data_IF_896698546106
#
_entry.id   IF_896698546106
#
_cell.length_a   1.000
_cell.length_b   1.000
_cell.length_c   1.000
_cell.angle_alpha   90.00
_cell.angle_beta   90.00
_cell.angle_gamma   90.00
#
_symmetry.space_group_name_H-M   'P 1'
#
loop_
_entity.id
_entity.type
_entity.pdbx_description
1 polymer ?
#
# COMPACT_ATOMS: atom_id res chain seq x y z
N UNK A 1 -3.17 -14.74 -16.76
CA UNK A 1 -4.35 -14.04 -16.69
C UNK A 1 -5.54 -15.45 -16.54
N UNK A 2 -6.07 -16.03 -16.94
CA UNK A 2 -6.77 -16.98 -17.34
C UNK A 2 -6.51 -18.23 -16.27
N UNK A 3 -5.11 -18.12 -16.60
CA UNK A 3 -4.64 -19.39 -15.80
C UNK A 3 -4.58 -19.10 -14.16
N UNK A 4 -4.43 -18.10 -13.60
CA UNK A 4 -4.90 -17.76 -11.99
C UNK A 4 -6.45 -17.49 -12.19
N UNK A 5 -7.20 -16.98 -12.95
CA UNK A 5 -8.60 -17.18 -12.75
C UNK A 5 -9.22 -18.43 -12.59
N UNK A 6 -9.25 -19.53 -13.40
CA UNK A 6 -9.30 -20.90 -13.15
C UNK A 6 -8.69 -21.67 -12.33
N UNK A 7 -7.71 -21.59 -11.38
CA UNK A 7 -7.50 -22.10 -10.13
C UNK A 7 -7.38 -21.07 -8.90
N UNK A 8 -7.84 -20.39 -8.52
CA UNK A 8 -8.13 -19.25 -7.70
C UNK A 8 -9.71 -19.18 -7.26
N UNK A 9 -9.73 -19.40 -6.11
CA UNK A 9 -10.93 -19.42 -5.52
C UNK A 9 -11.39 -18.11 -5.98
N UNK A 10 -13.10 -18.15 -6.54
CA UNK A 10 -13.82 -16.69 -7.36
C UNK A 10 -14.10 -16.02 -6.45
N UNK A 11 -14.12 -15.60 -4.93
CA UNK A 11 -13.70 -14.61 -3.88
C UNK A 11 -12.56 -13.83 -3.71
N UNK A 12 -11.55 -14.35 -4.63
CA UNK A 12 -10.46 -13.74 -4.87
C UNK A 12 -10.20 -12.58 -5.96
N UNK A 13 -9.99 -11.11 -5.82
CA UNK A 13 -9.87 -10.26 -6.97
C UNK A 13 -9.15 -10.61 -7.50
N UNK A 14 -9.62 -10.60 -9.06
CA UNK A 14 -8.40 -10.97 -9.99
C UNK A 14 -7.64 -9.74 -10.03
N UNK A 15 -6.53 -9.51 -9.67
CA UNK A 15 -5.60 -8.52 -10.16
C UNK A 15 -4.34 -8.86 -10.55
N UNK A 16 -4.09 -8.39 -12.37
CA UNK A 16 -3.19 -9.09 -13.06
C UNK A 16 -2.13 -8.01 -13.23
N UNK A 17 -1.04 -8.24 -13.10
CA UNK A 17 -0.04 -7.56 -13.71
C UNK A 17 0.54 -7.33 -15.16
N UNK A 18 0.59 -6.44 -15.83
CA UNK A 18 0.35 -6.05 -17.20
C UNK A 18 1.53 -5.28 -18.05
N UNK A 19 3.01 -5.64 -16.56
CA UNK A 19 4.35 -4.72 -17.99
C UNK A 19 4.95 -6.22 -18.16
N UNK A 20 4.56 -7.57 -18.10
CA UNK A 20 5.78 -7.82 -18.23
C UNK A 20 6.44 -8.12 -19.58
N UNK A 21 5.87 -8.21 -20.58
CA UNK A 21 6.39 -8.07 -21.54
C UNK A 21 6.01 -7.17 -22.82
N UNK A 22 4.66 -6.71 -22.84
CA UNK A 22 4.22 -5.45 -24.08
C UNK A 22 4.09 -4.32 -22.53
N UNK A 23 4.21 -3.24 -23.67
CA UNK A 23 3.66 -2.21 -23.09
C UNK A 23 2.36 -2.46 -21.86
N UNK A 24 2.28 -1.31 -20.90
CA UNK A 24 1.18 -1.50 -20.07
C UNK A 24 -0.42 -1.24 -20.29
N UNK A 25 -0.81 -0.62 -21.51
CA UNK A 25 -1.94 -0.50 -22.02
C UNK A 25 -2.37 -1.07 -23.38
N UNK A 26 -1.59 -1.64 -23.88
CA UNK A 26 -2.01 -2.97 -24.91
C UNK A 26 -2.29 -4.50 -23.61
N UNK A 27 -1.21 -4.64 -22.71
CA UNK A 27 -1.36 -5.65 -21.90
C UNK A 27 -2.77 -5.66 -21.37
N UNK A 28 -3.30 -4.50 -20.73
CA UNK A 28 -4.74 -4.19 -20.00
C UNK A 28 -5.03 -4.33 -20.86
N UNK A 29 -5.32 -3.98 -21.93
CA UNK A 29 -6.72 -4.18 -22.76
C UNK A 29 -6.74 -5.82 -23.23
N UNK A 30 -5.82 -6.48 -23.17
CA UNK A 30 -5.96 -7.97 -23.34
C UNK A 30 -6.41 -8.62 -22.19
N UNK A 31 -6.16 -8.52 -21.22
CA UNK A 31 -6.24 -9.29 -20.06
C UNK A 31 -7.81 -8.23 -19.34
N UNK A 32 -8.35 -7.41 -19.69
CA UNK A 32 -9.95 -6.73 -19.80
C UNK A 32 -10.73 -7.77 -20.76
N UNK A 33 -10.30 -7.75 -21.96
CA UNK A 33 -10.88 -8.61 -22.96
C UNK A 33 -11.00 -10.40 -22.31
N UNK A 34 -10.16 -10.85 -21.66
CA UNK A 34 -9.48 -12.17 -22.09
C UNK A 34 -10.25 -12.35 -20.55
N UNK A 35 -10.80 -11.65 -19.37
CA UNK A 35 -11.32 -11.71 -18.40
C UNK A 35 -12.76 -10.94 -17.67
N UNK A 36 -12.72 -10.43 -18.92
CA UNK A 36 -14.49 -9.30 -18.77
C UNK A 36 -14.77 -8.85 -17.31
N UNK A 37 -15.75 -9.25 -16.57
CA UNK A 37 -16.22 -9.09 -15.76
C UNK A 37 -15.66 -9.53 -14.35
N UNK A 38 -15.04 -10.62 -14.63
CA UNK A 38 -13.98 -11.13 -13.61
C UNK A 38 -12.97 -10.73 -12.79
N UNK A 39 -12.48 -9.64 -14.02
CA UNK A 39 -11.41 -8.56 -13.93
C UNK A 39 -11.73 -7.51 -13.17
N UNK A 40 -10.62 -7.72 -11.66
CA UNK A 40 -11.00 -6.44 -10.89
C UNK A 40 -10.09 -5.43 -10.92
N UNK A 41 -9.30 -5.40 -11.58
CA UNK A 41 -8.45 -4.60 -11.83
C UNK A 41 -6.98 -5.47 -12.39
N UNK A 42 -5.88 -3.90 -12.83
CA UNK A 42 -4.77 -4.68 -13.29
C UNK A 42 -3.59 -3.66 -12.54
N UNK A 43 -2.61 -4.32 -12.16
CA UNK A 43 -1.67 -3.60 -11.73
C UNK A 43 -0.03 -3.13 -12.73
N UNK A 44 -0.03 -1.91 -12.63
CA UNK A 44 1.06 -1.20 -13.10
C UNK A 44 2.36 -1.13 -11.97
N UNK A 45 3.50 -2.41 -12.31
CA UNK A 45 4.94 -2.16 -11.51
C UNK A 45 6.27 -1.96 -12.11
N UNK A 46 6.32 -1.27 -13.10
CA UNK A 46 6.71 -1.17 -14.57
C UNK A 46 8.21 -0.68 -13.70
N UNK A 47 9.17 -1.13 -14.00
CA UNK A 47 10.51 -0.89 -14.09
C UNK A 47 11.32 0.31 -13.84
N UNK A 48 12.19 0.85 -13.38
CA UNK A 48 12.92 1.99 -13.45
C UNK A 48 13.67 2.34 -14.70
N UNK A 49 14.14 1.18 -15.46
CA UNK A 49 14.70 0.89 -16.71
C UNK A 49 13.53 1.40 -17.81
N UNK A 50 11.94 1.57 -17.10
CA UNK A 50 11.28 1.44 -18.31
C UNK A 50 10.49 2.72 -17.94
N UNK A 51 11.12 3.95 -17.14
CA UNK A 51 10.62 4.94 -16.55
C UNK A 51 9.83 5.03 -15.42
N UNK A 52 9.35 3.94 -15.00
CA UNK A 52 8.49 3.77 -13.96
C UNK A 52 6.82 4.15 -14.00
N UNK A 53 5.96 3.47 -13.45
CA UNK A 53 4.86 4.31 -13.00
C UNK A 53 5.07 5.53 -13.57
N UNK A 54 4.35 6.11 -13.79
CA UNK A 54 3.93 7.79 -13.91
C UNK A 54 2.10 7.83 -14.14
N UNK A 55 1.96 9.18 -13.76
CA UNK A 55 0.77 9.77 -13.52
C UNK A 55 0.06 9.66 -14.94
N UNK A 56 0.85 9.58 -16.34
CA UNK A 56 0.57 9.85 -17.45
C UNK A 56 0.58 8.53 -18.01
N UNK A 57 0.75 7.88 -17.40
CA UNK A 57 0.59 6.26 -17.90
C UNK A 57 -0.43 5.55 -17.22
N UNK A 58 -0.78 6.19 -15.81
CA UNK A 58 -2.04 5.43 -15.39
C UNK A 58 -3.11 5.98 -16.53
N UNK A 59 -3.18 7.42 -16.32
CA UNK A 59 -4.36 8.20 -17.81
C UNK A 59 -4.69 7.81 -18.52
N UNK A 60 -3.35 7.28 -19.19
CA UNK A 60 -3.44 6.09 -20.61
C UNK A 60 -4.13 5.05 -20.49
N UNK A 61 -3.81 4.50 -19.34
CA UNK A 61 -4.27 2.56 -19.12
C UNK A 61 -5.40 3.15 -19.00
N UNK A 62 -5.82 4.03 -17.89
CA UNK A 62 -7.40 3.93 -17.60
C UNK A 62 -8.15 4.86 -18.67
N UNK A 63 -7.68 5.58 -20.09
CA UNK A 63 -8.48 6.14 -21.12
C UNK A 63 -8.63 4.68 -21.76
N UNK A 64 -7.98 3.78 -21.89
CA UNK A 64 -7.88 2.97 -23.27
C UNK A 64 -8.75 1.66 -22.58
N UNK A 65 -8.68 1.80 -20.97
CA UNK A 65 -9.93 0.54 -20.85
C UNK A 65 -11.15 1.20 -21.09
N UNK A 66 -11.20 2.65 -20.62
CA UNK A 66 -12.68 2.89 -20.86
C UNK A 66 -13.08 3.02 -21.96
N UNK A 67 -12.27 3.43 -23.46
CA UNK A 67 -12.61 3.25 -24.58
C UNK A 67 -13.10 2.01 -25.34
N UNK A 68 -12.59 0.68 -24.35
CA UNK A 68 -12.76 -0.46 -24.83
C UNK A 68 -14.04 -0.92 -24.28
N UNK A 69 -14.37 -0.27 -23.35
CA UNK A 69 -15.90 -0.47 -22.30
C UNK A 69 -15.18 -1.38 -20.82
N UNK A 70 -14.55 -0.91 -20.30
CA UNK A 70 -13.86 -1.83 -19.20
C UNK A 70 -13.65 -0.47 -18.24
N UNK A 71 -15.12 0.51 -18.03
CA UNK A 71 -14.64 1.52 -17.22
C UNK A 71 -14.76 0.77 -14.97
N UNK A 72 -15.01 0.21 -15.12
CA UNK A 72 -14.71 -0.97 -13.93
C UNK A 72 -13.74 -1.44 -13.41
N UNK A 73 -12.83 -1.49 -14.45
CA UNK A 73 -11.55 -2.51 -13.95
C UNK A 73 -10.57 -1.47 -13.35
N UNK A 74 -10.10 -1.59 -12.12
CA UNK A 74 -9.18 -1.28 -11.13
C UNK A 74 -7.86 -1.01 -11.86
N UNK A 75 -6.91 0.18 -11.21
CA UNK A 75 -5.43 0.59 -11.70
C UNK A 75 -4.82 0.45 -10.11
N UNK A 76 -4.17 -0.54 -10.14
CA UNK A 76 -2.95 -0.63 -8.72
C UNK A 76 -1.70 -0.08 -9.45
N UNK A 77 -1.60 0.88 -8.18
CA UNK A 77 -0.02 0.96 -8.85
C UNK A 77 1.28 0.34 -7.64
N UNK A 78 2.41 0.11 -8.29
CA UNK A 78 3.36 -0.59 -7.23
C UNK A 78 4.58 0.22 -7.46
N UNK A 79 5.64 -0.10 -7.11
CA UNK A 79 7.07 0.19 -7.26
C UNK A 79 8.36 0.85 -6.74
N UNK A 80 8.81 1.04 -5.61
CA UNK A 80 9.21 2.03 -5.33
C UNK A 80 8.12 3.29 -4.89
N UNK A 81 6.79 2.63 -4.00
CA UNK A 81 6.33 3.92 -3.46
C UNK A 81 6.68 4.00 -2.26
N UNK A 82 6.04 5.80 -2.17
CA UNK A 82 6.56 6.39 -1.23
C UNK A 82 5.57 7.58 -0.76
N UNK A 83 5.73 8.47 0.52
CA UNK A 83 4.68 9.60 0.52
C UNK A 83 5.02 10.45 -0.55
N UNK A 84 5.81 10.72 -1.08
CA UNK A 84 6.27 11.96 -2.00
C UNK A 84 5.34 11.28 -3.27
N UNK A 85 5.98 10.02 -3.76
CA UNK A 85 5.47 9.61 -5.16
C UNK A 85 4.10 9.48 -5.14
N UNK A 86 3.24 9.17 -3.61
CA UNK A 86 1.89 8.84 -4.02
C UNK A 86 1.42 10.31 -4.02
N UNK A 87 2.42 11.18 -3.63
CA UNK A 87 1.58 12.73 -3.50
C UNK A 87 1.98 13.40 -5.14
N UNK A 88 2.93 13.06 -5.84
CA UNK A 88 2.75 13.18 -7.57
C UNK A 88 1.33 12.75 -7.79
N UNK A 89 1.20 11.49 -7.54
CA UNK A 89 -0.06 10.79 -8.30
C UNK A 89 -1.39 11.95 -7.97
N UNK A 90 -1.49 11.82 -6.84
CA UNK A 90 -2.67 12.67 -5.77
C UNK A 90 -2.50 13.98 -6.62
N UNK A 91 -1.58 14.84 -6.81
CA UNK A 91 -1.71 16.11 -6.91
C UNK A 91 -1.84 16.50 -8.57
N UNK A 92 -1.05 15.30 -9.11
CA UNK A 92 -1.84 15.34 -10.31
C UNK A 92 -3.44 14.63 -10.91
N UNK A 93 -4.01 14.21 -9.95
CA UNK A 93 -5.38 13.62 -10.72
C UNK A 93 -5.50 12.37 -11.18
N UNK A 94 -4.24 11.63 -11.03
CA UNK A 94 -4.07 10.23 -11.68
C UNK A 94 -5.47 9.32 -11.26
N UNK A 95 -6.01 8.71 -12.26
CA UNK A 95 -6.90 8.05 -11.81
C UNK A 95 -6.49 6.42 -11.18
N UNK A 96 -5.55 6.45 -10.21
CA UNK A 96 -5.35 5.40 -9.35
C UNK A 96 -6.18 5.09 -7.95
N UNK A 97 -6.70 3.50 -8.03
CA UNK A 97 -7.45 2.72 -7.11
C UNK A 97 -6.96 3.11 -5.69
N UNK A 98 -5.59 2.27 -6.25
CA UNK A 98 -4.69 1.16 -5.01
C UNK A 98 -3.26 1.58 -4.88
N UNK A 99 -2.75 1.93 -4.53
CA UNK A 99 -1.15 1.74 -4.08
C UNK A 99 -0.47 0.69 -2.91
N UNK A 100 0.44 -0.10 -4.00
CA UNK A 100 0.96 -1.29 -2.88
C UNK A 100 2.60 -0.73 -3.10
N UNK A 101 2.59 -0.43 -1.16
CA UNK A 101 4.03 0.64 -0.96
C UNK A 101 4.46 -0.99 -0.23
N UNK A 102 5.55 -1.26 -0.36
CA UNK A 102 6.50 -2.77 -0.26
C UNK A 102 7.66 -1.80 0.91
N UNK A 103 8.85 -1.92 0.54
CA UNK A 103 9.99 -1.73 1.03
C UNK A 103 10.36 -0.02 1.63
N UNK A 104 9.52 0.73 1.37
CA UNK A 104 9.06 2.28 2.13
C UNK A 104 8.10 2.06 3.45
N UNK A 105 7.44 1.03 3.84
CA UNK A 105 7.15 0.71 5.59
C UNK A 105 8.19 -0.40 5.84
N UNK A 106 8.12 -1.48 5.04
CA UNK A 106 9.24 -2.93 5.64
C UNK A 106 10.07 -2.59 5.96
N UNK A 107 11.13 -1.48 5.18
CA UNK A 107 12.38 -1.17 6.00
C UNK A 107 12.24 0.13 6.76
N UNK A 108 11.05 0.62 7.41
CA UNK A 108 11.50 1.37 8.25
C UNK A 108 12.24 1.80 9.42
N UNK A 109 12.91 2.75 9.78
CA UNK A 109 13.97 2.44 10.68
C UNK A 109 13.30 2.45 12.56
N UNK A 110 13.42 1.21 13.07
CA UNK A 110 13.04 1.26 14.21
C UNK A 110 12.96 2.45 14.67
N UNK A 111 12.08 2.60 15.82
CA UNK A 111 12.13 3.86 16.84
C UNK A 111 12.76 3.47 18.01
N UNK A 112 13.81 3.58 18.47
CA UNK A 112 14.36 3.36 19.38
C UNK A 112 14.12 3.67 20.62
N UNK A 113 13.52 2.88 21.66
CA UNK A 113 12.81 3.24 22.67
C UNK A 113 13.42 2.82 24.10
N UNK A 114 13.57 3.21 25.55
CA UNK A 114 14.08 2.18 26.68
C UNK A 114 12.08 2.20 27.31
N UNK A 115 12.16 1.32 28.34
CA UNK A 115 11.44 1.44 29.56
C UNK A 115 12.53 1.15 30.52
N UNK A 116 12.14 2.29 31.46
CA UNK A 116 12.62 2.42 32.28
C UNK A 116 11.86 3.00 33.70
N UNK A 117 12.62 2.53 35.12
CA UNK A 117 11.66 2.86 36.37
C UNK A 117 11.56 3.88 36.66
N UNK A 118 10.63 4.49 36.95
CA UNK A 118 9.96 6.06 37.77
C UNK A 118 9.48 6.20 38.76
N UNK A 119 8.99 4.58 39.22
CA UNK A 119 8.50 4.87 40.85
C UNK A 119 8.71 3.28 41.34
N UNK A 120 8.91 3.64 42.60
CA UNK A 120 9.21 1.97 43.53
C UNK A 120 8.24 2.21 44.77
N UNK A 121 7.36 1.43 44.77
CA UNK A 121 6.19 1.57 45.92
C UNK A 121 5.55 2.77 46.29
N UNK A 122 5.10 4.07 45.06
CA UNK A 122 4.52 5.30 45.33
C UNK A 122 6.19 6.36 45.69
N UNK A 123 7.33 5.88 45.66
CA UNK A 123 8.36 7.06 45.52
C UNK A 123 8.97 6.92 44.09
N UNK A 124 9.08 8.14 44.12
CA UNK A 124 9.27 8.85 42.78
C UNK A 124 10.96 8.31 42.55
N UNK A 125 11.19 7.10 41.41
CA UNK A 125 13.08 7.10 41.47
C UNK A 125 13.19 6.72 39.67
N UNK A 126 14.29 7.02 39.85
CA UNK A 126 14.77 6.86 38.28
C UNK A 126 16.35 6.44 38.38
N UNK A 127 17.01 6.33 37.39
CA UNK A 127 18.34 6.21 37.45
C UNK A 127 19.14 7.64 36.86
N UNK A 128 20.42 7.66 36.65
CA UNK A 128 20.64 8.67 35.89
C UNK A 128 20.37 8.97 34.71
N UNK A 129 19.79 10.64 34.48
CA UNK A 129 19.69 10.99 33.19
C UNK A 129 17.90 10.78 32.64
N UNK A 130 17.38 10.36 33.52
CA UNK A 130 15.91 10.64 33.72
C UNK A 130 15.16 10.84 34.57
N UNK A 131 14.13 11.85 34.67
CA UNK A 131 12.94 12.47 35.46
C UNK A 131 12.33 11.44 36.33
N UNK A 132 12.38 11.22 38.03
CA UNK A 132 11.96 10.19 38.46
C UNK A 132 9.81 10.41 38.99
N UNK A 133 9.41 9.89 38.88
CA UNK A 133 8.01 9.84 38.82
C UNK A 133 7.24 10.02 37.70
N UNK A 134 5.51 9.33 37.65
CA UNK A 134 5.05 9.37 36.95
C UNK A 134 4.83 10.54 35.78
N UNK A 135 5.00 10.34 34.64
CA UNK A 135 4.86 11.19 33.27
C UNK A 135 3.57 11.47 32.85
N UNK A 136 2.38 12.31 33.59
CA UNK A 136 1.20 12.55 33.29
C UNK A 136 1.26 12.70 31.69
N UNK A 137 0.23 11.91 30.90
CA UNK A 137 0.25 12.35 29.55
C UNK A 137 -1.62 11.61 29.21
N UNK A 138 -2.43 12.84 28.69
CA UNK A 138 -3.76 12.47 29.12
C UNK A 138 -4.34 11.70 27.85
N UNK A 139 -3.17 11.30 26.84
CA UNK A 139 -3.37 9.93 26.15
C UNK A 139 -3.29 8.63 26.33
N UNK A 140 -2.78 8.57 27.87
CA UNK A 140 -2.27 6.93 28.31
C UNK A 140 -3.34 6.97 28.96
N UNK A 141 -3.90 5.37 28.89
CA UNK A 141 -4.66 4.59 29.40
C UNK A 141 -3.88 3.43 30.13
N UNK A 142 -4.49 2.79 31.58
CA UNK A 142 -3.80 2.10 32.27
C UNK A 142 -4.27 0.65 31.88
N UNK A 143 -3.23 0.11 30.98
CA UNK A 143 -4.10 -1.23 30.72
C UNK A 143 -3.75 -2.14 31.34
N UNK A 144 -5.01 -3.23 31.91
CA UNK A 144 -4.91 -3.81 33.18
C UNK A 144 -4.69 -5.20 32.44
N UNK A 145 -3.71 -5.85 32.89
CA UNK A 145 -2.67 -6.81 32.29
C UNK A 145 -3.89 -8.03 33.22
N UNK A 146 -4.62 -8.40 34.28
CA UNK A 146 -5.24 -9.05 34.44
C UNK A 146 -6.76 -9.47 33.93
N UNK A 147 -7.36 -8.80 33.33
CA UNK A 147 -8.41 -8.71 32.48
C UNK A 147 -8.22 -9.58 31.32
N UNK A 148 -8.97 -10.70 31.32
CA UNK A 148 -8.56 -11.61 29.76
C UNK A 148 -9.52 -10.76 29.08
N UNK A 149 -8.58 -11.28 27.73
CA UNK A 149 -9.27 -10.77 26.50
C UNK A 149 -11.05 -10.41 26.31
#
# INVERSE_FOLDING_TARGET
>A
AEAFDRHIDPEVPRVILVDTFKDEAEEALRVADALGDRLWGVRLDTPSERGRVTPELVREVRARLDQAGHPNVKIVVSGGMDVERIGVFRDAGAPVDSFAVGSYISKASPIDFTGDLKEIDGRPVAKRGRIPGRAENPRLERIDLQRPD
#
